data_IF_463589050414
#
_entry.id   IF_463589050414
#
_cell.length_a   1.000
_cell.length_b   1.000
_cell.length_c   1.000
_cell.angle_alpha   90.00
_cell.angle_beta   90.00
_cell.angle_gamma   90.00
#
_symmetry.space_group_name_H-M   'P 1'
#
loop_
_entity.id
_entity.type
_entity.pdbx_description
1 polymer ?
#
# COMPACT_ATOMS: atom_id res chain seq x y z
N UNK A 1 -4.74 -19.94 5.93
CA UNK A 1 -6.32 -18.94 5.84
C UNK A 1 -5.66 -17.64 5.90
N UNK A 2 -6.24 -17.12 4.41
CA UNK A 2 -6.09 -15.75 4.05
C UNK A 2 -7.54 -15.16 4.50
N UNK A 3 -7.03 -14.29 5.49
CA UNK A 3 -8.21 -13.62 6.48
C UNK A 3 -8.95 -12.44 5.89
N UNK A 4 -10.33 -12.55 5.61
CA UNK A 4 -10.88 -11.31 4.75
C UNK A 4 -10.23 -10.26 4.07
N UNK A 5 -10.08 -10.10 2.72
CA UNK A 5 -9.16 -8.77 2.02
C UNK A 5 -10.26 -7.82 1.67
N UNK A 6 -11.51 -7.90 2.49
CA UNK A 6 -12.65 -6.66 1.80
C UNK A 6 -12.68 -5.93 3.29
N UNK A 7 -12.18 -4.62 3.26
CA UNK A 7 -12.44 -3.47 4.42
C UNK A 7 -12.81 -2.21 3.60
N UNK A 8 -13.35 -1.23 4.92
CA UNK A 8 -13.89 -0.38 4.09
C UNK A 8 -12.90 0.98 4.47
N UNK A 9 -12.72 1.54 3.59
CA UNK A 9 -11.28 2.57 3.24
C UNK A 9 -12.16 3.68 4.11
N UNK A 10 -12.15 4.79 5.21
CA UNK A 10 -12.41 5.69 5.44
C UNK A 10 -11.44 6.87 5.23
N UNK A 11 -11.99 7.67 4.00
CA UNK A 11 -11.07 8.88 3.88
C UNK A 11 -12.27 10.05 4.19
N UNK A 12 -10.54 10.64 4.97
CA UNK A 12 -10.49 11.81 5.89
C UNK A 12 -10.47 13.18 5.25
N UNK A 13 -11.39 14.36 5.66
CA UNK A 13 -11.26 15.75 5.45
C UNK A 13 -12.10 16.23 4.47
N UNK A 14 -11.95 15.93 3.19
CA UNK A 14 -12.49 16.09 1.99
C UNK A 14 -13.43 15.20 0.98
N UNK A 15 -12.97 14.43 1.40
CA UNK A 15 -13.75 13.23 0.71
C UNK A 15 -14.14 12.39 2.04
N UNK A 16 -15.66 12.48 2.59
CA UNK A 16 -16.09 11.13 3.15
C UNK A 16 -17.02 10.78 2.60
N UNK A 17 -16.53 9.55 2.40
CA UNK A 17 -16.76 8.13 1.99
C UNK A 17 -16.46 6.76 2.47
N UNK A 18 -16.81 5.80 2.36
CA UNK A 18 -16.87 4.71 2.75
C UNK A 18 -16.30 3.61 1.69
N UNK A 19 -15.89 3.47 0.97
CA UNK A 19 -15.36 2.84 0.00
C UNK A 19 -15.41 1.26 0.01
N UNK A 20 -15.32 0.42 -0.37
CA UNK A 20 -15.27 -0.92 -0.23
C UNK A 20 -13.75 -1.49 -0.99
N UNK A 21 -12.87 -1.52 -0.39
CA UNK A 21 -11.57 -2.23 -1.19
C UNK A 21 -11.54 -3.18 -0.78
N UNK A 22 -10.26 -3.91 -1.34
CA UNK A 22 -9.89 -4.74 -1.18
C UNK A 22 -8.09 -4.93 -1.13
N UNK A 23 -7.52 -5.60 -0.07
CA UNK A 23 -6.14 -5.33 0.14
C UNK A 23 -5.49 -6.49 -0.36
N UNK A 24 -4.41 -6.52 -1.41
CA UNK A 24 -3.54 -7.56 -1.93
C UNK A 24 -2.09 -7.39 -1.32
N UNK A 25 -1.65 -7.87 -0.18
CA UNK A 25 -0.29 -8.16 0.37
C UNK A 25 0.48 -8.50 -1.21
N UNK A 26 1.69 -7.40 -1.87
CA UNK A 26 2.62 -7.15 -2.24
C UNK A 26 3.81 -7.86 -1.40
N UNK A 27 3.99 -9.29 -2.18
CA UNK A 27 5.02 -10.43 -1.24
C UNK A 27 6.21 -10.66 -2.43
N UNK A 28 6.24 -10.13 -3.74
CA UNK A 28 6.82 -10.12 -4.68
C UNK A 28 8.78 -9.21 -4.58
N UNK A 29 9.27 -9.26 -4.56
CA UNK A 29 10.37 -8.62 -4.01
C UNK A 29 11.07 -7.19 -5.11
N UNK A 30 10.53 -7.41 -6.25
CA UNK A 30 11.35 -6.80 -7.73
C UNK A 30 9.57 -6.13 -7.55
N UNK A 31 8.40 -6.62 -7.92
CA UNK A 31 7.19 -5.28 -7.26
C UNK A 31 7.26 -4.16 -5.86
N UNK A 32 7.50 -4.93 -4.69
CA UNK A 32 8.13 -4.51 -3.64
C UNK A 32 9.41 -3.23 -3.87
N UNK A 33 10.10 -3.56 -4.78
CA UNK A 33 11.42 -2.04 -4.72
C UNK A 33 10.90 -1.18 -6.20
N UNK A 34 10.02 -1.49 -6.96
CA UNK A 34 9.47 -0.84 -7.89
C UNK A 34 8.85 0.62 -7.17
N UNK A 35 7.78 -0.12 -5.91
CA UNK A 35 6.93 0.48 -5.05
C UNK A 35 7.64 1.72 -4.60
N UNK A 36 8.16 0.46 -3.80
CA UNK A 36 9.10 1.60 -2.73
C UNK A 36 9.86 2.24 -3.22
N UNK A 37 10.98 2.60 -4.17
CA UNK A 37 11.98 3.31 -4.83
C UNK A 37 10.87 4.35 -5.17
N UNK A 38 9.70 4.19 -5.67
CA UNK A 38 8.73 5.67 -5.71
C UNK A 38 8.36 6.58 -4.58
N UNK A 39 8.13 5.57 -3.49
CA UNK A 39 7.78 6.40 -1.98
C UNK A 39 8.95 6.68 -1.57
N UNK A 40 10.23 6.54 -1.60
CA UNK A 40 11.66 6.97 -0.86
C UNK A 40 11.99 7.90 -1.69
N UNK A 41 11.63 7.96 -3.43
CA UNK A 41 12.15 9.19 -4.13
C UNK A 41 11.31 10.24 -3.59
N UNK A 42 9.87 10.36 -3.56
CA UNK A 42 9.05 11.14 -3.09
C UNK A 42 8.92 11.79 -1.68
N UNK A 43 9.84 11.10 -0.76
CA UNK A 43 10.25 11.66 1.00
C UNK A 43 11.61 11.61 0.68
N UNK A 44 12.74 11.98 -0.27
CA UNK A 44 13.40 12.73 -0.58
C UNK A 44 14.57 11.22 0.58
N UNK A 45 14.00 10.13 0.90
CA UNK A 45 14.56 9.34 1.67
C UNK A 45 14.91 7.92 0.79
N UNK A 46 15.65 8.42 -0.19
CA UNK A 46 15.91 7.24 -1.05
C UNK A 46 17.34 6.10 -0.77
N UNK A 47 18.17 6.77 0.68
CA UNK A 47 18.95 6.11 1.05
C UNK A 47 18.26 4.86 1.97
N UNK A 48 16.74 4.81 2.39
CA UNK A 48 16.32 4.44 3.33
C UNK A 48 15.81 2.97 2.53
N UNK A 49 15.85 3.04 1.26
CA UNK A 49 14.93 2.12 0.87
C UNK A 49 15.44 0.40 0.84
N UNK A 50 16.45 0.35 1.02
CA UNK A 50 17.12 -1.20 1.46
C UNK A 50 16.39 -1.69 3.00
N UNK A 51 16.53 -0.70 3.72
CA UNK A 51 15.63 -0.74 4.91
C UNK A 51 14.39 -0.81 5.55
N UNK A 52 13.51 -0.28 4.01
CA UNK A 52 12.19 -0.72 4.10
C UNK A 52 11.69 -2.10 3.37
N UNK A 53 12.49 -2.32 2.37
CA UNK A 53 11.99 -3.37 2.02
C UNK A 53 12.57 -4.67 2.42
N UNK A 54 13.29 -4.24 3.51
CA UNK A 54 13.38 -5.55 4.78
C UNK A 54 12.69 -5.53 5.96
N UNK A 55 11.76 -4.42 6.40
CA UNK A 55 11.14 -4.32 7.24
C UNK A 55 9.50 -3.98 7.48
N UNK A 56 9.20 -3.43 6.01
CA UNK A 56 7.63 -2.52 5.48
C UNK A 56 7.00 -3.73 4.73
N UNK A 57 5.82 -4.22 5.80
CA UNK A 57 4.63 -4.56 4.91
C UNK A 57 4.33 -3.88 3.73
N UNK A 58 4.10 -4.12 2.97
CA UNK A 58 3.28 -3.44 1.47
C UNK A 58 2.10 -4.01 1.19
N UNK A 59 1.10 -3.82 0.88
CA UNK A 59 -0.13 -3.86 0.76
C UNK A 59 -0.69 -2.96 -0.61
N UNK A 60 -0.96 -3.80 -1.68
CA UNK A 60 -1.87 -2.79 -2.79
C UNK A 60 -3.48 -2.77 -2.34
N UNK A 61 -4.27 -1.27 -2.57
CA UNK A 61 -5.49 -1.27 -1.95
C UNK A 61 -5.95 -0.98 -3.23
N UNK A 62 -6.90 -2.10 -3.59
CA UNK A 62 -7.86 -1.28 -5.07
C UNK A 62 -9.43 -1.17 -4.55
N UNK A 63 -10.05 -0.08 -4.48
CA UNK A 63 -11.18 0.01 -4.00
C UNK A 63 -12.47 -0.56 -5.52
N UNK A 64 -13.29 -0.66 -4.80
CA UNK A 64 -14.61 -1.37 -5.82
C UNK A 64 -15.35 -0.04 -6.20
N UNK A 65 -15.16 -0.09 -7.83
CA UNK A 65 -15.84 1.35 -8.07
C UNK A 65 -17.27 1.24 -7.59
N UNK A 66 -17.81 2.61 -7.42
CA UNK A 66 -19.08 2.76 -6.67
C UNK A 66 -19.49 3.54 -7.99
#
# INVERSE_FOLDING_TARGET
>A
MVANPAFIFHLKRDAQADLPAHARPITDPDERRVVLTKFTANWNRSDDLDAWLARSPLVEVTFDEG
#
